data_IF_006409262894
#
_entry.id   IF_006409262894
#
_cell.length_a   1.000
_cell.length_b   1.000
_cell.length_c   1.000
_cell.angle_alpha   90.00
_cell.angle_beta   90.00
_cell.angle_gamma   90.00
#
_symmetry.space_group_name_H-M   'P 1'
#
loop_
_entity.id
_entity.type
_entity.pdbx_description
1 polymer ?
#
# COMPACT_ATOMS: atom_id res chain seq x y z
N UNK A 1 -11.66 -22.72 6.17
CA UNK A 1 -12.84 -21.52 6.88
C UNK A 1 -12.76 -20.24 6.35
N UNK A 2 -14.10 -19.43 5.86
CA UNK A 2 -13.45 -18.24 5.05
C UNK A 2 -13.45 -17.19 5.67
N UNK A 3 -12.04 -16.87 6.16
CA UNK A 3 -12.34 -15.80 6.80
C UNK A 3 -12.36 -14.48 6.12
N UNK A 4 -12.58 -13.29 6.46
CA UNK A 4 -12.91 -12.25 5.73
C UNK A 4 -11.52 -11.42 6.33
N UNK A 5 -10.67 -10.98 5.00
CA UNK A 5 -9.78 -10.02 5.30
C UNK A 5 -10.24 -8.55 5.00
N UNK A 6 -9.43 -7.91 5.45
CA UNK A 6 -9.83 -6.70 5.13
C UNK A 6 -8.30 -5.51 4.25
N UNK A 7 -8.48 -5.09 2.97
CA UNK A 7 -7.25 -4.87 2.43
C UNK A 7 -7.27 -3.50 2.32
N UNK A 8 -6.28 -2.60 2.95
CA UNK A 8 -6.00 -1.01 2.56
C UNK A 8 -4.85 -0.36 1.87
N UNK A 9 -5.41 0.50 0.92
CA UNK A 9 -5.09 0.46 -0.29
C UNK A 9 -4.63 2.49 -0.52
N UNK A 10 -3.44 2.77 -0.79
CA UNK A 10 -2.74 3.82 -1.29
C UNK A 10 -2.07 3.95 -2.11
N UNK A 11 -1.93 5.00 -2.48
CA UNK A 11 -0.95 5.26 -3.76
C UNK A 11 -0.15 6.86 -3.47
N UNK A 12 1.09 6.41 -4.41
CA UNK A 12 1.99 7.66 -3.65
C UNK A 12 2.44 7.86 -5.83
N UNK A 13 2.63 9.30 -6.01
CA UNK A 13 3.07 9.82 -7.44
C UNK A 13 2.91 9.28 -8.71
N UNK A 14 1.17 8.77 -8.31
CA UNK A 14 0.64 8.57 -9.31
C UNK A 14 -0.09 9.18 -10.95
N UNK A 15 0.14 10.33 -10.92
CA UNK A 15 -0.20 11.12 -12.03
C UNK A 15 1.07 11.29 -13.17
N UNK A 16 0.78 10.98 -14.42
CA UNK A 16 1.56 10.80 -15.29
C UNK A 16 3.18 11.95 -15.36
N UNK A 17 2.02 13.32 -14.74
CA UNK A 17 2.70 14.65 -14.55
C UNK A 17 3.04 15.46 -13.47
N UNK A 18 3.55 14.37 -12.37
CA UNK A 18 3.72 14.69 -11.33
C UNK A 18 5.37 15.31 -10.68
N UNK A 19 5.81 14.98 -11.79
CA UNK A 19 7.71 15.50 -12.06
C UNK A 19 8.27 14.01 -10.81
N UNK A 20 7.58 13.14 -10.21
CA UNK A 20 8.27 12.35 -9.49
C UNK A 20 8.30 11.33 -10.67
N UNK A 21 9.35 10.55 -10.27
CA UNK A 21 9.96 9.79 -11.15
C UNK A 21 9.69 8.32 -11.20
N UNK A 22 9.24 8.01 -9.75
CA UNK A 22 8.61 6.50 -8.91
C UNK A 22 7.25 6.50 -9.21
N UNK A 23 6.71 5.95 -9.19
CA UNK A 23 5.00 5.51 -8.96
C UNK A 23 4.87 4.50 -8.33
N UNK A 24 4.14 4.11 -6.65
CA UNK A 24 4.00 3.41 -5.89
C UNK A 24 2.32 3.23 -5.40
N UNK A 25 2.23 2.05 -5.89
CA UNK A 25 0.68 1.39 -5.58
C UNK A 25 1.04 0.51 -3.74
N UNK A 26 0.15 0.43 -2.76
CA UNK A 26 0.69 -0.59 -2.02
C UNK A 26 -0.85 -0.83 -1.36
N UNK A 27 -0.43 -1.88 -0.70
CA UNK A 27 -2.12 -2.49 0.49
C UNK A 27 -1.57 -3.02 1.51
N UNK A 28 -1.79 -2.79 2.56
CA UNK A 28 -2.17 -3.24 3.64
C UNK A 28 -3.52 -4.32 4.48
N UNK A 29 -2.65 -5.30 4.99
CA UNK A 29 -3.94 -6.13 4.79
C UNK A 29 -3.86 -6.99 6.38
N UNK A 30 -5.22 -7.50 7.02
CA UNK A 30 -5.51 -8.51 7.92
C UNK A 30 -6.40 -9.10 8.24
N UNK A 31 -6.83 -9.51 8.83
CA UNK A 31 -8.12 -10.51 9.47
C UNK A 31 -8.96 -9.32 9.77
N UNK A 32 -10.32 -9.25 9.02
CA UNK A 32 -11.13 -8.54 9.68
C UNK A 32 -11.26 -8.44 11.32
N UNK A 33 -11.55 -9.44 11.73
CA UNK A 33 -11.15 -9.81 13.02
C UNK A 33 -10.32 -8.74 14.21
N UNK A 34 -8.76 -8.89 13.24
CA UNK A 34 -7.65 -8.76 13.90
C UNK A 34 -7.70 -6.37 14.31
N UNK A 35 -8.66 -6.09 12.84
CA UNK A 35 -8.74 -4.59 12.72
C UNK A 35 -8.57 -3.59 13.93
N UNK A 36 -10.01 -3.82 14.93
CA UNK A 36 -10.12 -3.39 15.85
C UNK A 36 -8.64 -3.02 17.54
N UNK A 37 -8.07 -4.20 17.25
CA UNK A 37 -7.02 -4.68 18.07
C UNK A 37 -5.71 -3.62 17.75
N UNK A 38 -5.28 -4.06 16.33
CA UNK A 38 -4.59 -3.11 15.85
C UNK A 38 -5.17 -1.70 15.45
N UNK A 39 -6.06 -0.72 15.74
CA UNK A 39 -6.74 0.13 15.61
C UNK A 39 -6.55 0.47 17.13
N UNK A 40 -6.61 0.19 18.25
CA UNK A 40 -6.02 0.40 19.75
C UNK A 40 -4.55 0.52 19.75
N UNK A 41 -4.09 -0.26 18.82
CA UNK A 41 -2.79 -0.35 19.51
C UNK A 41 -1.68 1.01 18.88
N UNK A 42 -1.92 0.91 17.42
CA UNK A 42 -2.00 2.47 17.02
C UNK A 42 -2.22 3.87 17.51
N UNK A 43 -3.36 3.87 18.24
CA UNK A 43 -4.18 4.81 18.90
C UNK A 43 -3.61 4.54 20.51
N UNK A 44 -3.23 3.98 21.08
CA UNK A 44 -2.50 3.63 22.31
C UNK A 44 -0.32 4.24 21.88
N UNK A 45 -0.13 3.93 20.81
CA UNK A 45 1.23 4.54 20.36
C UNK A 45 1.46 5.99 20.63
N UNK A 46 0.15 6.14 19.73
CA UNK A 46 0.25 8.06 19.59
C UNK A 46 -0.01 8.72 21.00
N UNK A 47 -0.75 7.92 21.99
CA UNK A 47 -0.81 8.75 23.28
C UNK A 47 0.51 8.48 24.28
N UNK A 48 1.08 7.53 23.64
CA UNK A 48 2.50 7.24 24.34
C UNK A 48 3.69 8.10 24.48
N UNK A 49 3.52 8.55 22.93
CA UNK A 49 4.40 9.34 22.29
C UNK A 49 3.61 10.87 22.23
N UNK A 50 2.73 10.93 22.99
CA UNK A 50 2.32 12.83 23.28
C UNK A 50 1.74 13.17 22.12
N UNK A 51 1.53 12.25 21.21
CA UNK A 51 0.32 12.49 19.96
C UNK A 51 -1.18 12.92 20.38
N UNK A 52 -1.44 14.06 19.46
CA UNK A 52 -2.89 14.24 19.68
C UNK A 52 -3.74 12.72 19.29
N UNK A 53 -4.43 12.34 19.58
CA UNK A 53 -5.95 11.58 19.13
C UNK A 53 -6.17 11.52 17.77
N UNK A 54 -6.29 12.09 17.03
CA UNK A 54 -6.63 12.66 15.70
C UNK A 54 -5.40 12.89 14.88
N UNK A 55 -4.15 13.00 15.48
CA UNK A 55 -2.71 12.79 14.75
C UNK A 55 -2.75 11.61 13.61
N UNK A 56 -2.68 12.16 12.62
CA UNK A 56 -3.02 11.77 10.90
C UNK A 56 -1.46 11.09 10.83
N UNK A 57 -0.95 9.69 10.83
CA UNK A 57 -0.04 8.81 10.45
C UNK A 57 0.73 9.26 8.99
N UNK A 58 1.37 9.88 8.36
CA UNK A 58 1.56 10.51 7.08
C UNK A 58 3.40 10.51 6.56
N UNK A 59 3.51 10.09 5.79
CA UNK A 59 5.26 9.85 5.25
C UNK A 59 5.56 10.97 5.32
N UNK A 60 4.94 12.53 4.72
CA UNK A 60 4.92 13.60 4.46
C UNK A 60 5.43 14.29 6.02
N UNK A 61 4.72 13.70 7.08
CA UNK A 61 4.70 14.40 8.19
C UNK A 61 6.11 13.46 9.68
N UNK A 62 7.13 12.82 8.44
CA UNK A 62 7.93 12.07 8.75
C UNK A 62 9.32 13.16 9.25
N UNK A 63 9.58 13.85 10.39
CA UNK A 63 10.65 14.22 10.88
C UNK A 63 11.65 14.07 12.44
N UNK A 64 12.67 15.08 12.12
CA UNK A 64 13.71 14.35 13.67
C UNK A 64 12.85 14.41 14.94
N UNK A 65 11.78 15.45 15.20
CA UNK A 65 10.96 15.27 15.93
C UNK A 65 9.72 14.40 16.60
N UNK A 66 9.78 13.41 15.56
CA UNK A 66 8.55 12.20 15.40
C UNK A 66 9.10 11.21 14.99
N UNK A 67 10.54 11.08 15.54
CA UNK A 67 11.30 9.92 14.43
C UNK A 67 11.30 8.68 15.25
N UNK A 68 11.45 8.63 17.07
CA UNK A 68 11.38 7.40 17.99
C UNK A 68 9.25 6.92 17.51
N UNK A 69 8.16 8.26 17.34
CA UNK A 69 7.09 8.01 17.08
C UNK A 69 6.90 6.58 15.65
N UNK A 70 7.52 7.03 14.61
CA UNK A 70 7.71 6.18 13.41
C UNK A 70 8.36 5.43 13.33
N UNK A 71 9.52 4.94 13.81
CA UNK A 71 10.48 4.09 14.55
C UNK A 71 8.99 3.09 15.14
N UNK A 72 8.11 3.47 16.17
CA UNK A 72 7.66 2.51 16.93
C UNK A 72 6.45 1.78 15.96
N UNK A 73 6.11 2.83 14.90
CA UNK A 73 5.22 2.23 14.17
C UNK A 73 5.98 1.52 13.08
N UNK A 74 6.53 1.36 12.92
CA UNK A 74 7.44 0.12 12.06
C UNK A 74 7.57 -1.11 12.79
N UNK A 75 8.23 -1.13 14.30
CA UNK A 75 8.12 -1.93 14.47
C UNK A 75 7.21 -2.75 15.21
N UNK A 76 5.59 -1.67 15.65
CA UNK A 76 4.18 -2.20 15.73
C UNK A 76 4.05 -3.11 13.81
N UNK A 77 4.18 -2.50 13.55
CA UNK A 77 3.76 -3.34 11.74
C UNK A 77 4.89 -4.47 11.89
N UNK A 78 5.83 -4.54 12.74
CA UNK A 78 6.61 -6.01 12.00
C UNK A 78 6.45 -6.78 13.13
N UNK A 79 5.88 -6.45 14.27
CA UNK A 79 5.44 -7.59 15.57
C UNK A 79 4.06 -8.14 15.33
N UNK A 80 3.89 -7.46 14.56
CA UNK A 80 2.03 -7.97 14.24
C UNK A 80 1.85 -8.80 13.57
N UNK A 81 1.96 -10.26 13.56
CA UNK A 81 2.02 -11.54 12.44
C UNK A 81 0.96 -11.54 11.35
N UNK A 82 -0.24 -11.15 11.95
CA UNK A 82 -0.97 -10.79 10.86
C UNK A 82 -1.55 -9.53 10.28
N UNK A 83 -0.92 -8.86 10.10
CA UNK A 83 -0.56 -7.48 9.96
C UNK A 83 0.54 -7.87 8.50
N UNK A 84 0.19 -7.43 7.47
CA UNK A 84 0.57 -7.47 6.14
C UNK A 84 0.93 -6.38 5.21
N UNK A 85 1.58 -6.61 4.52
CA UNK A 85 1.68 -5.76 3.58
C UNK A 85 2.99 -5.86 2.10
N UNK A 86 2.08 -5.02 1.00
CA UNK A 86 2.61 -5.52 -0.75
C UNK A 86 2.37 -4.43 -0.92
N UNK A 87 4.14 -3.85 -1.82
CA UNK A 87 3.95 -2.78 -2.52
C UNK A 87 4.54 -3.05 -4.30
N UNK A 88 3.95 -2.20 -4.74
CA UNK A 88 4.39 -2.21 -6.46
C UNK A 88 4.90 -1.41 -6.83
N UNK A 89 5.97 -1.17 -7.34
CA UNK A 89 6.33 0.04 -7.65
C UNK A 89 7.02 0.12 -9.04
N UNK A 90 6.72 1.25 -9.92
CA UNK A 90 7.08 1.28 -11.27
C UNK A 90 8.22 2.45 -11.11
N UNK A 91 9.32 2.01 -11.14
CA UNK A 91 10.48 3.17 -10.87
C UNK A 91 11.34 3.96 -11.57
N UNK A 92 10.62 4.27 -12.59
CA UNK A 92 10.94 5.00 -13.42
C UNK A 92 9.54 5.29 -14.49
N UNK A 93 8.68 5.99 -14.87
CA UNK A 93 7.37 6.54 -15.20
C UNK A 93 7.79 7.18 -16.76
N UNK A 94 8.67 7.66 -16.80
CA UNK A 94 9.69 7.92 -18.26
C UNK A 94 10.13 6.96 -19.36
N UNK A 95 9.90 5.75 -18.62
CA UNK A 95 9.97 4.48 -19.68
C UNK A 95 8.53 4.06 -20.04
N UNK A 96 7.66 4.28 -19.62
CA UNK A 96 6.12 3.98 -19.82
C UNK A 96 5.96 4.22 -21.50
N UNK A 97 5.39 3.12 -22.27
CA UNK A 97 5.30 3.10 -23.71
C UNK A 97 4.04 3.32 -24.23
N UNK A 98 2.91 4.18 -23.65
CA UNK A 98 1.78 4.31 -23.59
C UNK A 98 1.18 3.67 -25.40
N UNK A 99 1.59 4.81 -26.11
CA UNK A 99 1.23 4.39 -27.69
C UNK A 99 1.79 3.26 -27.92
N UNK A 100 2.91 2.34 -27.69
CA UNK A 100 3.33 1.25 -27.96
C UNK A 100 2.01 -0.06 -27.62
N UNK A 101 1.51 0.72 -26.45
CA UNK A 101 0.51 -0.55 -25.66
C UNK A 101 -1.02 -0.09 -26.14
N UNK A 102 -0.88 0.83 -27.06
CA UNK A 102 -2.09 1.23 -26.88
C UNK A 102 -3.46 1.78 -26.02
N UNK A 103 -2.90 2.28 -24.78
CA UNK A 103 -2.74 2.15 -23.70
C UNK A 103 -2.73 3.62 -23.18
N UNK A 104 -3.82 4.34 -22.35
CA UNK A 104 -3.66 5.28 -21.78
C UNK A 104 -2.72 5.14 -20.35
N UNK A 105 -2.33 6.24 -19.71
CA UNK A 105 -1.62 6.33 -18.64
C UNK A 105 -2.70 5.97 -17.35
N UNK A 106 -3.76 6.24 -17.56
CA UNK A 106 -4.94 5.71 -16.25
C UNK A 106 -5.29 4.64 -16.81
N UNK A 107 -5.31 3.63 -18.16
CA UNK A 107 -5.51 2.27 -18.18
C UNK A 107 -3.84 1.22 -17.68
N UNK A 108 -3.24 2.03 -17.76
CA UNK A 108 -1.60 1.35 -17.13
C UNK A 108 -1.68 1.63 -15.87
N UNK A 109 -2.20 2.46 -15.09
CA UNK A 109 -2.68 2.22 -13.44
C UNK A 109 -3.45 1.71 -12.92
N UNK A 110 -4.61 1.52 -13.73
CA UNK A 110 -5.58 0.19 -12.77
C UNK A 110 -4.79 -1.33 -13.73
N UNK A 111 -4.14 -1.60 -14.16
CA UNK A 111 -3.38 -2.80 -14.89
C UNK A 111 -2.60 -2.99 -13.59
N UNK A 112 -2.03 -1.52 -12.86
CA UNK A 112 -0.60 -1.85 -11.77
C UNK A 112 -1.90 -2.46 -10.47
N UNK A 113 -2.65 -1.62 -9.91
CA UNK A 113 -3.71 -1.83 -9.18
C UNK A 113 -4.08 -3.75 -9.41
N UNK A 114 -4.33 -4.00 -10.46
CA UNK A 114 -5.07 -5.19 -10.60
C UNK A 114 -3.42 -6.25 -10.73
N UNK A 115 -2.48 -6.00 -11.13
CA UNK A 115 -1.28 -6.81 -10.33
C UNK A 115 -0.72 -6.86 -8.93
N UNK A 116 -1.20 -5.68 -8.34
CA UNK A 116 -0.78 -5.35 -6.85
C UNK A 116 -1.95 -6.53 -5.92
N UNK A 117 -3.01 -5.77 -6.30
CA UNK A 117 -4.40 -7.31 -5.27
C UNK A 117 -4.39 -8.08 -5.95
N UNK A 118 -4.74 -8.47 -7.36
CA UNK A 118 -4.79 -9.94 -7.57
C UNK A 118 -3.92 -11.23 -6.77
N UNK A 119 -2.84 -10.68 -6.60
CA UNK A 119 -1.83 -11.46 -5.90
C UNK A 119 -2.35 -11.99 -4.76
N UNK A 120 -2.86 -10.88 -3.93
CA UNK A 120 -3.72 -10.95 -2.75
C UNK A 120 -4.37 -12.21 -1.97
N UNK A 121 -5.02 -12.00 -3.47
CA UNK A 121 -6.69 -12.93 -3.52
C UNK A 121 -6.59 -14.20 -3.45
N UNK A 122 -6.96 -15.22 -2.45
CA UNK A 122 -7.17 -16.89 -2.67
C UNK A 122 -8.39 -17.44 -2.76
N UNK A 123 -8.84 -18.23 -3.35
CA UNK A 123 -10.16 -18.55 -3.76
C UNK A 123 -11.01 -19.01 -2.14
N UNK A 124 -9.86 -19.14 -1.28
CA UNK A 124 -10.54 -20.07 -0.28
C UNK A 124 -10.87 -18.94 0.81
N UNK A 125 -10.67 -17.47 0.99
CA UNK A 125 -10.71 -16.64 1.62
C UNK A 125 -12.11 -15.88 1.44
N UNK A 126 -12.23 -14.40 2.08
CA UNK A 126 -12.91 -13.29 1.63
C UNK A 126 -12.19 -11.74 2.10
N UNK A 127 -12.42 -10.91 1.03
CA UNK A 127 -11.64 -9.74 0.75
C UNK A 127 -12.86 -8.68 0.85
N UNK A 128 -12.65 -7.91 1.64
CA UNK A 128 -12.82 -6.31 1.50
C UNK A 128 -11.70 -5.34 1.37
N UNK A 129 -11.98 -4.98 0.14
CA UNK A 129 -10.65 -3.92 -0.12
C UNK A 129 -11.30 -2.24 0.15
N UNK A 130 -10.24 -1.44 0.33
CA UNK A 130 -10.68 0.17 0.53
C UNK A 130 -9.38 0.76 0.01
N UNK A 131 -9.74 2.00 -0.93
CA UNK A 131 -8.90 2.11 -1.55
C UNK A 131 -8.74 3.85 -0.93
N UNK A 132 -7.71 4.85 -1.38
CA UNK A 132 -8.08 6.01 -0.59
C UNK A 132 -8.63 6.92 -1.47
N UNK A 133 -9.65 7.66 -1.19
CA UNK A 133 -10.43 8.75 -2.34
C UNK A 133 -9.63 9.43 -2.69
N UNK A 134 -9.05 9.84 -3.84
CA UNK A 134 -7.84 10.91 -4.22
C UNK A 134 -9.21 12.09 -5.19
N UNK A 135 -9.82 11.47 -5.75
CA UNK A 135 -10.87 12.07 -6.43
C UNK A 135 -12.77 11.18 -7.03
N UNK A 136 -13.78 12.42 -7.36
CA UNK A 136 -15.07 11.66 -7.01
C UNK A 136 -15.00 10.77 -8.86
N UNK A 137 -14.26 11.32 -9.37
CA UNK A 137 -14.47 10.95 -10.92
C UNK A 137 -14.38 9.13 -10.64
N UNK A 138 -13.91 8.36 -9.75
CA UNK A 138 -13.41 7.33 -9.70
C UNK A 138 -13.44 6.00 -9.38
N UNK A 139 -15.79 6.26 -8.96
CA UNK A 139 -16.46 5.25 -8.88
C UNK A 139 -16.48 3.88 -9.96
N UNK A 140 -16.69 4.68 -11.30
CA UNK A 140 -17.06 3.65 -12.04
C UNK A 140 -15.70 2.74 -12.75
N UNK A 141 -14.35 3.71 -12.52
CA UNK A 141 -13.20 2.62 -12.84
C UNK A 141 -12.68 1.59 -11.42
N UNK A 142 -13.52 1.73 -9.95
CA UNK A 142 -13.35 1.27 -9.17
C UNK A 142 -14.30 -0.19 -9.49
N UNK A 143 -15.78 -0.13 -10.06
CA UNK A 143 -16.11 -1.01 -10.30
C UNK A 143 -15.77 -2.20 -11.13
N UNK A 144 -15.42 -1.26 -12.86
CA UNK A 144 -14.08 -1.75 -13.50
C UNK A 144 -13.31 -3.19 -12.73
N UNK A 145 -12.75 -2.36 -12.06
CA UNK A 145 -11.31 -3.12 -11.61
C UNK A 145 -11.80 -4.01 -10.84
N UNK A 146 -12.78 -4.43 -9.93
CA UNK A 146 -13.78 -5.05 -8.83
C UNK A 146 -13.89 -6.55 -9.96
N UNK A 147 -14.78 -6.53 -11.43
CA UNK A 147 -15.15 -7.17 -12.34
C UNK A 147 -13.95 -7.66 -12.56
N UNK A 148 -12.77 -7.58 -12.90
CA UNK A 148 -11.61 -7.56 -13.39
C UNK A 148 -10.46 -8.62 -12.65
N UNK A 149 -10.90 -8.04 -11.36
CA UNK A 149 -10.52 -9.15 -10.27
C UNK A 149 -11.42 -10.04 -9.79
N UNK A 150 -12.72 -10.11 -9.89
CA UNK A 150 -13.50 -11.14 -9.90
C UNK A 150 -13.83 -12.00 -11.11
N UNK A 151 -13.55 -11.38 -12.49
CA UNK A 151 -13.35 -12.56 -13.40
C UNK A 151 -11.99 -13.26 -13.85
N UNK A 152 -10.68 -12.76 -13.28
CA UNK A 152 -9.29 -13.55 -12.70
C UNK A 152 -9.45 -14.58 -11.89
N UNK A 153 -10.22 -14.42 -10.60
CA UNK A 153 -10.41 -15.56 -9.53
C UNK A 153 -11.68 -16.01 -9.73
N UNK A 154 -12.13 -16.38 -11.06
CA UNK A 154 -13.58 -17.35 -10.75
C UNK A 154 -14.77 -17.09 -10.05
N UNK A 155 -14.75 -15.88 -9.50
CA UNK A 155 -15.63 -15.37 -8.28
C UNK A 155 -16.90 -14.48 -9.32
N UNK A 156 -17.72 -15.38 -9.95
CA UNK A 156 -18.65 -14.78 -10.38
C UNK A 156 -20.40 -14.31 -9.65
N UNK A 157 -20.27 -15.07 -8.09
CA UNK A 157 -21.38 -14.48 -7.76
C UNK A 157 -20.18 -13.59 -6.37
N UNK A 158 -19.58 -12.95 -6.23
CA UNK A 158 -19.07 -12.46 -5.64
C UNK A 158 -18.60 -12.41 -4.26
N UNK A 159 -18.84 -13.78 -4.13
CA UNK A 159 -17.93 -14.57 -2.98
C UNK A 159 -17.09 -14.11 -2.00
N UNK A 160 -15.71 -14.08 -2.98
CA UNK A 160 -14.26 -13.85 -2.62
C UNK A 160 -14.01 -12.99 -2.47
N UNK A 161 -14.35 -11.68 -3.40
CA UNK A 161 -13.88 -10.11 -3.45
C UNK A 161 -15.33 -9.42 -3.17
N UNK A 162 -15.78 -8.94 -1.91
CA UNK A 162 -17.22 -8.69 -1.30
C UNK A 162 -17.15 -7.48 -2.09
N UNK A 163 -16.22 -6.44 -1.63
CA UNK A 163 -16.26 -5.36 -2.12
C UNK A 163 -14.83 -4.85 -2.41
N UNK A 164 -14.94 -3.81 -3.48
CA UNK A 164 -14.16 -2.57 -3.62
C UNK A 164 -14.96 -1.38 -3.03
N UNK A 165 -14.38 -0.49 -1.98
CA UNK A 165 -15.07 0.97 -1.36
C UNK A 165 -13.73 1.93 -1.43
N UNK A 166 -13.89 3.07 -1.96
CA UNK A 166 -13.82 4.32 -1.48
C UNK A 166 -13.73 4.81 0.13
N UNK A 167 -12.41 5.15 0.55
CA UNK A 167 -12.84 6.11 2.24
C UNK A 167 -11.73 7.04 2.23
N UNK A 168 -11.60 7.81 3.22
CA UNK A 168 -11.02 8.59 3.55
C UNK A 168 -9.78 8.16 4.46
N UNK A 169 -8.44 8.57 4.19
CA UNK A 169 -7.29 7.80 4.83
C UNK A 169 -7.43 8.83 6.31
N UNK A 170 -7.81 9.65 6.33
CA UNK A 170 -8.07 10.07 7.70
C UNK A 170 -8.87 9.60 8.70
N UNK A 171 -9.90 8.66 8.04
CA UNK A 171 -10.71 7.67 9.14
C UNK A 171 -10.34 6.71 9.13
N UNK A 172 -9.28 5.89 8.34
CA UNK A 172 -8.45 4.48 8.77
C UNK A 172 -7.32 4.23 9.22
N UNK A 173 -6.85 4.07 10.29
CA UNK A 173 -5.45 3.77 11.09
C UNK A 173 -4.62 2.85 9.57
N UNK A 174 -5.05 2.08 9.65
CA UNK A 174 -4.50 1.08 8.40
C UNK A 174 -3.89 1.51 7.40
N UNK A 175 -5.16 2.38 6.74
CA UNK A 175 -4.21 3.18 5.29
C UNK A 175 -3.58 3.77 5.84
N UNK A 176 -3.04 4.98 6.92
CA UNK A 176 -2.40 5.73 7.11
C UNK A 176 -0.90 4.81 7.29
N UNK A 177 -1.09 3.42 7.65
CA UNK A 177 0.18 2.55 7.65
C UNK A 177 0.64 2.25 6.37
N UNK A 178 -0.28 1.93 5.06
CA UNK A 178 -0.42 2.11 4.19
C UNK A 178 0.80 3.09 2.98
N UNK A 179 -0.09 4.64 3.41
CA UNK A 179 0.63 6.25 3.02
C UNK A 179 1.59 5.91 3.95
N UNK A 180 2.50 5.46 5.07
CA UNK A 180 3.73 5.39 5.15
C UNK A 180 5.29 4.59 4.95
N UNK A 181 4.44 3.37 4.25
CA UNK A 181 4.87 2.24 3.89
C UNK A 181 5.41 2.14 2.67
N UNK A 182 4.41 2.88 1.72
CA UNK A 182 4.79 3.42 0.23
C UNK A 182 5.30 4.73 0.10
N UNK A 183 5.07 5.32 1.32
CA UNK A 183 6.18 6.73 1.06
C UNK A 183 7.38 6.04 1.47
N UNK A 184 8.04 5.53 1.82
CA UNK A 184 9.16 4.49 2.32
C UNK A 184 9.46 3.85 0.84
N UNK A 185 9.15 3.37 0.27
CA UNK A 185 9.41 2.91 -1.31
C UNK A 185 9.66 3.84 -2.10
N UNK A 186 8.52 4.78 -2.23
CA UNK A 186 8.88 5.54 -3.21
C UNK A 186 10.39 7.03 -2.81
N UNK A 187 10.61 7.38 -1.75
CA UNK A 187 11.98 7.68 -1.44
C UNK A 187 12.91 7.11 -2.00
N UNK A 188 13.25 5.68 -1.57
CA UNK A 188 14.11 4.92 -1.82
C UNK A 188 14.31 4.62 -3.47
N UNK A 189 13.40 4.55 -4.15
CA UNK A 189 13.40 4.74 -5.85
C UNK A 189 13.43 5.99 -6.40
N UNK A 190 13.12 6.98 -5.98
CA UNK A 190 13.24 8.49 -6.09
C UNK A 190 14.85 8.81 -6.10
N UNK A 191 15.62 8.10 -5.07
CA UNK A 191 16.96 8.36 -4.51
C UNK A 191 17.20 9.01 -3.65
N UNK A 192 16.09 9.57 -3.48
CA UNK A 192 16.43 10.54 -2.04
C UNK A 192 17.29 10.42 -0.86
N UNK A 193 18.14 11.76 -0.66
CA UNK A 193 18.44 11.03 0.39
C UNK A 193 18.24 12.42 1.87
N UNK A 194 17.56 13.37 1.40
CA UNK A 194 18.03 14.93 2.01
C UNK A 194 17.17 14.58 3.92
N UNK A 195 16.65 13.50 4.01
CA UNK A 195 16.18 13.83 5.57
C UNK A 195 16.54 12.40 5.89
N UNK A 196 17.20 12.96 7.35
CA UNK A 196 17.95 11.53 8.11
C UNK A 196 16.88 11.19 9.27
N UNK A 197 15.32 11.71 9.11
CA UNK A 197 14.80 10.93 9.51
C UNK A 197 13.95 10.12 9.14
N UNK A 198 14.04 10.20 7.35
CA UNK A 198 12.80 9.45 6.62
C UNK A 198 14.31 8.07 6.46
N UNK A 199 15.45 8.37 6.03
CA UNK A 199 16.29 7.83 6.72
C UNK A 199 16.51 6.44 7.25
N UNK A 200 16.06 7.21 8.25
CA UNK A 200 16.09 6.32 9.74
C UNK A 200 14.80 5.14 9.79
N UNK A 201 13.52 5.82 9.11
CA UNK A 201 12.62 4.88 8.86
C UNK A 201 12.73 3.68 7.75
N UNK A 202 13.56 4.04 6.63
CA UNK A 202 13.89 2.64 5.91
C UNK A 202 14.97 2.83 6.11
N UNK A 203 15.70 2.52 6.76
CA UNK A 203 17.18 2.14 7.59
C UNK A 203 16.08 0.86 8.60
N UNK A 204 15.11 0.81 9.45
CA UNK A 204 14.56 0.52 10.13
C UNK A 204 13.44 -0.37 9.14
N UNK A 205 13.26 -0.33 8.11
CA UNK A 205 12.29 -1.29 7.51
C UNK A 205 13.24 -2.58 6.48
N UNK A 206 14.32 -1.76 6.41
CA UNK A 206 15.41 -3.29 6.02
C UNK A 206 16.08 -3.78 6.88
N UNK A 207 16.09 -3.35 8.10
CA UNK A 207 16.25 -3.91 9.32
C UNK A 207 15.38 -5.34 9.49
N UNK A 208 14.34 -4.84 9.78
CA UNK A 208 13.21 -6.03 10.24
C UNK A 208 13.03 -6.89 8.89
N UNK A 209 12.91 -6.21 7.53
CA UNK A 209 12.38 -7.04 6.54
C UNK A 209 13.53 -7.74 6.03
N UNK A 210 14.85 -7.63 6.09
CA UNK A 210 16.15 -8.35 5.65
C UNK A 210 16.10 -7.53 3.42
N UNK A 211 15.25 -6.96 3.56
CA UNK A 211 15.03 -7.02 1.92
C UNK A 211 15.73 -5.58 1.55
N UNK A 212 16.13 -6.06 0.57
CA UNK A 212 16.65 -4.75 -0.51
C UNK A 212 15.84 -4.56 -1.32
N UNK A 213 15.00 -2.95 -0.63
CA UNK A 213 14.03 -2.34 -1.11
C UNK A 213 14.09 -1.63 -2.59
N UNK A 214 14.86 -1.77 -3.17
CA UNK A 214 15.38 -1.38 -4.80
C UNK A 214 14.83 -2.57 -5.61
N UNK A 215 14.26 -4.23 -4.67
CA UNK A 215 14.69 -5.48 -5.75
C UNK A 215 12.92 -6.11 -5.34
N UNK A 216 12.55 -6.65 -6.00
CA UNK A 216 11.60 -7.98 -5.88
C UNK A 216 12.01 -8.66 -4.85
N UNK A 217 11.23 -8.39 -3.76
CA UNK A 217 11.29 -9.52 -2.67
C UNK A 217 10.57 -10.85 -3.57
N UNK A 218 11.13 -12.08 -3.04
CA UNK A 218 10.71 -13.43 -3.43
C UNK A 218 8.28 -13.32 -3.29
N UNK A 219 8.09 -14.27 -4.31
CA UNK A 219 6.60 -13.53 -4.44
C UNK A 219 5.70 -14.64 -3.64
N UNK A 220 6.27 -15.26 -2.81
CA UNK A 220 5.92 -15.75 -1.52
C UNK A 220 6.07 -14.87 -0.22
N UNK A 221 6.72 -14.06 -0.31
CA UNK A 221 6.39 -12.92 1.11
C UNK A 221 5.72 -12.66 1.37
N UNK A 222 5.12 -13.13 2.50
CA UNK A 222 3.87 -12.83 2.95
C UNK A 222 4.33 -11.43 4.01
N UNK A 223 5.42 -11.67 4.83
CA UNK A 223 4.92 -10.43 5.53
C UNK A 223 5.27 -8.88 5.22
N UNK A 224 6.04 -8.71 4.65
CA UNK A 224 6.68 -7.33 3.44
C UNK A 224 6.93 -7.74 2.51
N UNK A 225 6.25 -7.96 1.56
CA UNK A 225 6.38 -7.81 -0.08
C UNK A 225 6.78 -6.85 -1.04
N UNK A 226 7.68 -6.95 -1.90
CA UNK A 226 7.78 -5.63 -2.84
C UNK A 226 7.72 -6.27 -4.38
N UNK A 227 7.20 -5.60 -5.23
CA UNK A 227 7.11 -5.94 -6.85
C UNK A 227 7.76 -4.87 -7.78
N UNK A 228 9.08 -4.87 -7.90
CA UNK A 228 9.36 -3.35 -8.68
C UNK A 228 9.00 -4.13 -10.36
N UNK A 229 8.35 -3.04 -10.66
CA UNK A 229 7.83 -3.67 -12.19
C UNK A 229 9.00 -3.12 -13.10
N UNK A 230 8.99 -3.76 -14.49
CA UNK A 230 9.89 -3.84 -15.22
C UNK A 230 9.66 -3.30 -16.71
N UNK A 231 10.20 -2.50 -17.23
CA UNK A 231 9.51 -2.55 -18.74
C UNK A 231 9.51 -3.48 -19.34
N UNK A 232 8.45 -4.09 -20.28
CA UNK A 232 8.87 -5.16 -21.71
C UNK A 232 9.85 -4.71 -22.51
N UNK A 233 10.80 -5.22 -22.92
CA UNK A 233 11.74 -4.94 -23.92
C UNK A 233 11.20 -5.10 -24.89
#
# INVERSE_FOLDING_TARGET
MNELFHVYCDESCHLENDAAKAMVLGAVWCPASHRQMLARELKALKKQYGLAPNFEIKWVKVSPSKLDFYLAVIDLFFAQPLLHFRGLVVPDKSCLQHDKFGQSHDEFYYKMWYHLLNRLISPEERYRIFLDIKDTQGQAKVGKLHDVLCNANYDFDRAVIESIELVHSHDVLLLQLADLLIGALGYVHRGLTESPAKLAVIARIREQSGLNLLQSSLVRAEKFNVFVWRPQA
#
